data_IF_346248330282
#
_entry.id   IF_346248330282
#
_cell.length_a   1.000
_cell.length_b   1.000
_cell.length_c   1.000
_cell.angle_alpha   90.00
_cell.angle_beta   90.00
_cell.angle_gamma   90.00
#
_symmetry.space_group_name_H-M   'P 1'
#
loop_
_entity.id
_entity.type
_entity.pdbx_description
1 polymer ?
#
# COMPACT_ATOMS: atom_id res chain seq x y z
N UNK A 1 64.43 10.40 12.41
CA UNK A 1 63.69 9.49 11.44
C UNK A 1 62.15 10.28 11.57
N UNK A 2 61.47 11.18 10.57
CA UNK A 2 60.25 11.28 11.22
C UNK A 2 59.66 9.86 10.71
N UNK A 3 58.58 9.29 12.35
CA UNK A 3 57.90 8.30 11.91
C UNK A 3 56.51 8.70 10.74
N UNK A 4 55.93 8.11 10.26
CA UNK A 4 54.79 8.58 9.02
C UNK A 4 53.72 7.94 9.85
N UNK A 5 52.92 8.60 10.64
CA UNK A 5 51.88 7.79 10.88
C UNK A 5 51.33 6.97 9.55
N UNK A 6 50.74 5.94 9.36
CA UNK A 6 49.93 5.99 7.70
C UNK A 6 48.60 5.69 8.52
N UNK A 7 48.00 6.41 7.95
CA UNK A 7 46.26 6.13 8.54
C UNK A 7 45.74 5.84 6.98
N UNK A 8 44.92 4.91 7.17
CA UNK A 8 44.25 4.19 6.22
C UNK A 8 42.84 4.49 5.87
N UNK A 9 42.35 5.01 4.45
CA UNK A 9 40.42 5.31 5.51
C UNK A 9 39.78 3.99 4.32
N UNK A 10 39.01 3.43 4.88
CA UNK A 10 38.08 2.28 4.25
C UNK A 10 37.08 2.42 4.53
N UNK A 11 35.95 1.20 3.44
CA UNK A 11 34.54 1.24 4.14
C UNK A 11 34.37 0.21 4.55
N UNK A 12 33.41 -0.32 5.14
CA UNK A 12 33.12 -1.32 5.53
C UNK A 12 30.89 -1.42 5.32
N UNK A 13 31.08 -2.52 3.98
CA UNK A 13 28.98 -2.58 3.82
C UNK A 13 28.77 -3.81 4.29
N UNK A 14 27.70 -3.78 4.95
CA UNK A 14 26.74 -5.11 5.17
C UNK A 14 25.27 -5.37 4.81
N UNK A 15 24.68 -6.19 3.46
CA UNK A 15 23.65 -6.26 3.67
C UNK A 15 23.06 -7.29 4.38
N UNK A 16 21.71 -6.84 4.86
CA UNK A 16 21.00 -8.25 5.25
C UNK A 16 19.51 -7.72 5.24
N UNK A 17 19.14 -8.99 4.40
CA UNK A 17 17.75 -9.63 3.72
C UNK A 17 16.82 -10.46 3.80
N UNK A 18 15.63 -10.29 4.82
CA UNK A 18 15.01 -10.99 5.46
C UNK A 18 14.02 -11.37 4.69
N UNK A 19 13.20 -12.45 4.16
CA UNK A 19 11.83 -12.56 3.50
C UNK A 19 11.09 -13.31 4.49
N UNK A 20 10.11 -13.32 4.76
CA UNK A 20 8.70 -14.25 5.57
C UNK A 20 7.74 -14.67 4.24
N UNK A 21 7.72 -15.39 3.56
CA UNK A 21 6.51 -15.54 2.95
C UNK A 21 5.66 -17.02 3.21
N UNK A 22 3.75 -16.80 3.28
CA UNK A 22 3.48 -18.32 3.76
C UNK A 22 1.83 -18.25 2.38
N UNK A 23 1.73 -19.04 2.23
CA UNK A 23 0.15 -19.21 1.29
C UNK A 23 -0.46 -20.26 2.02
N UNK A 24 -1.47 -20.50 2.37
CA UNK A 24 -2.34 -21.66 2.66
C UNK A 24 -3.66 -21.54 1.18
N UNK A 25 -3.98 -22.95 0.84
CA UNK A 25 -4.71 -22.83 0.40
C UNK A 25 -5.91 -24.08 1.02
N UNK A 26 -7.25 -23.70 1.14
CA UNK A 26 -8.03 -24.31 1.95
C UNK A 26 -9.60 -24.91 1.24
N UNK A 27 -10.22 -25.63 1.82
CA UNK A 27 -11.53 -25.62 1.14
C UNK A 27 -12.29 -26.31 2.29
N UNK A 28 -12.95 -25.62 2.99
CA UNK A 28 -12.91 -25.70 4.73
C UNK A 28 -14.86 -26.81 4.19
N UNK A 29 -15.67 -25.97 3.41
CA UNK A 29 -16.37 -26.93 3.06
C UNK A 29 -16.91 -26.82 1.53
N UNK A 30 -17.29 -28.26 0.63
CA UNK A 30 -17.74 -28.22 -0.45
C UNK A 30 -17.57 -26.54 -1.33
N UNK A 31 -16.92 -26.43 -2.26
CA UNK A 31 -17.43 -25.47 -3.51
C UNK A 31 -16.83 -24.09 -2.87
N UNK A 32 -16.41 -24.21 -1.18
CA UNK A 32 -15.75 -22.88 -1.41
C UNK A 32 -14.47 -23.11 -1.38
N UNK A 33 -13.26 -22.36 -1.89
CA UNK A 33 -11.96 -22.19 -1.94
C UNK A 33 -11.78 -20.62 -1.43
N UNK A 34 -10.58 -20.87 -0.50
CA UNK A 34 -9.74 -19.69 0.51
C UNK A 34 -8.67 -20.11 -0.01
N UNK A 35 -7.99 -19.03 -0.46
CA UNK A 35 -6.44 -18.81 -0.76
C UNK A 35 -6.07 -18.08 0.18
N UNK A 36 -5.21 -17.52 1.37
CA UNK A 36 -4.66 -17.19 2.56
C UNK A 36 -3.05 -16.93 2.07
N UNK A 37 -2.62 -15.91 1.93
CA UNK A 37 -1.02 -15.73 1.54
C UNK A 37 -0.86 -14.11 2.72
N UNK A 38 0.31 -14.20 2.62
CA UNK A 38 1.00 -12.73 3.71
C UNK A 38 2.48 -12.93 3.87
N UNK A 39 3.23 -11.85 3.88
CA UNK A 39 4.42 -11.40 3.98
C UNK A 39 4.89 -10.89 4.65
N UNK A 40 6.63 -10.55 5.10
CA UNK A 40 6.99 -9.84 5.29
C UNK A 40 8.33 -9.25 4.87
N UNK A 41 8.80 -9.02 4.45
CA UNK A 41 10.08 -8.43 3.82
C UNK A 41 11.01 -6.72 4.62
N UNK A 42 12.20 -7.77 5.07
CA UNK A 42 13.18 -6.21 5.47
C UNK A 42 14.25 -6.41 5.37
N UNK A 43 14.88 -5.45 4.84
CA UNK A 43 16.14 -5.43 3.55
C UNK A 43 16.91 -4.07 4.89
N UNK A 44 17.82 -4.45 4.68
CA UNK A 44 18.73 -3.23 5.31
C UNK A 44 20.56 -3.66 5.44
N UNK A 45 20.47 -2.35 4.29
CA UNK A 45 22.06 -1.97 4.41
C UNK A 45 23.11 -0.68 5.51
N UNK A 46 23.54 -1.57 6.16
CA UNK A 46 24.80 -1.14 6.83
C UNK A 46 26.38 -0.71 6.29
N UNK A 47 26.51 0.79 6.10
CA UNK A 47 27.92 1.15 5.58
C UNK A 47 28.73 1.94 6.88
N UNK A 48 29.77 1.69 7.25
CA UNK A 48 30.82 2.37 8.19
C UNK A 48 31.84 3.06 7.29
N UNK A 49 32.17 4.19 7.47
CA UNK A 49 34.17 4.90 7.12
C UNK A 49 34.12 4.79 8.21
N UNK A 50 35.46 4.32 8.24
CA UNK A 50 36.86 4.41 9.13
C UNK A 50 37.72 4.16 8.67
N UNK A 51 39.00 4.03 9.87
CA UNK A 51 40.15 4.71 9.38
C UNK A 51 41.04 3.47 10.44
N UNK A 52 42.22 3.30 10.17
CA UNK A 52 42.98 2.33 10.84
C UNK A 52 44.27 2.80 10.69
N UNK A 53 45.24 3.68 11.59
CA UNK A 53 46.44 4.26 11.77
C UNK A 53 47.33 2.86 12.52
N UNK A 54 48.43 2.55 12.04
CA UNK A 54 49.30 2.11 12.14
C UNK A 54 50.50 3.19 13.09
N UNK A 55 50.63 3.27 14.22
CA UNK A 55 51.52 3.68 15.66
C UNK A 55 52.88 3.39 15.55
N UNK A 56 52.97 2.04 15.56
CA UNK A 56 54.36 1.52 15.50
C UNK A 56 55.23 1.29 13.82
N UNK A 57 54.73 1.69 13.19
CA UNK A 57 55.17 1.36 11.69
C UNK A 57 56.03 0.18 11.51
N UNK A 58 55.11 -1.14 11.90
CA UNK A 58 55.41 -2.13 11.56
C UNK A 58 54.56 -3.14 10.23
N UNK A 59 54.19 -1.89 9.57
CA UNK A 59 52.86 -2.38 8.82
C UNK A 59 51.79 -3.00 9.41
N UNK A 60 51.14 -3.13 10.42
CA UNK A 60 50.06 -3.50 11.31
C UNK A 60 49.15 -2.50 11.99
N UNK A 61 48.03 -2.49 11.20
CA UNK A 61 47.44 -1.30 11.87
C UNK A 61 46.63 -1.57 13.19
N UNK A 62 47.05 -0.54 14.58
CA UNK A 62 47.10 -0.50 16.02
C UNK A 62 45.66 -0.42 16.13
N UNK A 63 45.13 0.84 15.57
CA UNK A 63 43.90 1.54 15.83
C UNK A 63 42.74 1.76 14.72
N UNK A 64 41.53 1.25 15.38
CA UNK A 64 40.47 1.35 14.49
C UNK A 64 39.75 2.45 15.03
N UNK A 65 39.08 3.41 13.80
CA UNK A 65 38.46 4.10 14.30
C UNK A 65 36.72 4.51 13.37
N UNK A 66 36.00 4.22 14.02
CA UNK A 66 34.86 4.76 13.39
C UNK A 66 33.99 5.70 12.91
N UNK A 67 34.20 6.31 11.72
CA UNK A 67 34.23 7.53 11.93
C UNK A 67 32.36 8.02 11.42
N UNK A 68 31.64 7.25 10.54
CA UNK A 68 30.34 7.19 10.04
C UNK A 68 30.03 5.67 10.21
N UNK A 69 28.65 5.96 11.03
CA UNK A 69 27.79 4.55 10.66
C UNK A 69 26.47 4.85 10.30
N UNK A 70 26.12 4.46 8.86
CA UNK A 70 25.04 4.60 8.61
C UNK A 70 24.03 3.27 7.98
N UNK A 71 22.97 3.08 9.03
CA UNK A 71 22.23 1.78 8.26
C UNK A 71 20.89 2.54 7.68
N UNK A 72 20.60 1.98 6.29
CA UNK A 72 19.32 2.22 5.75
C UNK A 72 18.38 0.78 5.20
N UNK A 73 17.45 1.23 4.83
CA UNK A 73 16.64 0.00 4.23
C UNK A 73 15.27 0.33 3.69
N UNK A 74 14.71 -0.75 3.62
CA UNK A 74 13.18 -0.59 3.61
C UNK A 74 12.59 -1.77 3.81
N UNK A 75 11.03 -1.88 4.23
CA UNK A 75 10.31 -2.37 4.95
C UNK A 75 9.00 -2.33 4.39
N UNK A 76 8.76 -3.62 4.01
CA UNK A 76 7.14 -3.95 4.21
C UNK A 76 6.43 -5.36 4.46
N UNK A 77 5.23 -5.19 4.92
CA UNK A 77 4.21 -6.17 5.78
C UNK A 77 2.90 -6.47 5.47
N UNK A 78 2.61 -7.45 5.01
CA UNK A 78 0.95 -7.72 5.07
C UNK A 78 0.33 -7.35 6.50
N UNK A 79 -0.54 -6.79 6.01
CA UNK A 79 -1.82 -6.12 7.18
C UNK A 79 -3.17 -6.18 7.01
N UNK A 80 -3.78 -5.87 8.05
CA UNK A 80 -5.43 -5.33 7.67
C UNK A 80 -5.91 -4.13 8.40
N UNK A 81 -6.39 -3.57 7.20
CA UNK A 81 -6.98 -2.02 7.62
C UNK A 81 -8.49 -2.20 7.14
N UNK A 82 -9.00 -3.60 7.33
CA UNK A 82 -10.40 -3.74 6.60
C UNK A 82 -11.24 -2.80 8.28
N UNK A 83 -11.13 -2.63 8.96
CA UNK A 83 -11.95 -2.27 10.55
C UNK A 83 -11.99 -0.61 9.96
N UNK A 84 -11.57 0.07 9.04
CA UNK A 84 -11.36 1.62 8.67
C UNK A 84 -11.81 1.47 6.95
N UNK A 85 -11.86 0.35 6.49
CA UNK A 85 -12.07 0.41 5.16
C UNK A 85 -13.55 1.06 4.19
N UNK A 86 -14.46 1.02 5.28
CA UNK A 86 -15.48 1.66 5.30
C UNK A 86 -16.27 2.72 5.27
N UNK A 87 -15.08 3.42 6.85
CA UNK A 87 -15.25 4.52 7.46
C UNK A 87 -15.59 5.81 6.55
N UNK A 88 -16.07 6.56 6.81
CA UNK A 88 -16.22 8.05 5.54
C UNK A 88 -15.19 8.83 5.79
N UNK A 89 -14.71 8.77 4.79
CA UNK A 89 -13.40 9.88 4.61
C UNK A 89 -14.03 10.92 2.96
N UNK A 90 -13.77 11.95 3.36
CA UNK A 90 -13.98 12.73 1.90
C UNK A 90 -13.10 14.28 2.44
N UNK A 91 -13.09 14.78 1.18
CA UNK A 91 -12.73 16.22 1.49
C UNK A 91 -13.21 17.08 2.98
N UNK A 92 -14.30 17.03 3.12
CA UNK A 92 -15.11 17.67 4.61
C UNK A 92 -14.81 17.07 5.93
N UNK A 93 -14.85 15.45 5.49
CA UNK A 93 -14.84 14.87 6.95
C UNK A 93 -13.86 13.66 6.78
N UNK A 94 -13.03 13.23 7.44
CA UNK A 94 -12.65 11.67 7.92
C UNK A 94 -12.73 11.05 9.09
N UNK A 95 -13.61 10.52 9.56
CA UNK A 95 -13.13 9.77 10.75
C UNK A 95 -11.87 9.15 11.47
N UNK A 96 -11.09 8.21 9.78
CA UNK A 96 -9.93 7.98 10.26
C UNK A 96 -8.97 9.12 10.80
N UNK A 97 -9.02 10.17 10.15
CA UNK A 97 -7.87 11.13 10.24
C UNK A 97 -8.29 11.84 11.29
N UNK A 98 -9.48 12.09 11.67
CA UNK A 98 -9.91 13.00 13.14
C UNK A 98 -9.48 12.21 14.61
N UNK A 99 -9.54 10.42 14.43
CA UNK A 99 -8.87 9.94 14.97
C UNK A 99 -7.56 9.69 15.09
N UNK A 100 -6.84 9.74 14.13
CA UNK A 100 -5.43 9.97 13.65
C UNK A 100 -5.05 11.44 14.54
N UNK A 101 -5.57 12.49 14.40
CA UNK A 101 -4.91 13.47 14.83
C UNK A 101 -5.49 13.61 16.78
N UNK A 102 -6.66 12.83 17.12
CA UNK A 102 -6.90 12.35 18.76
C UNK A 102 -5.43 11.78 19.19
N UNK A 103 -5.16 10.78 18.30
CA UNK A 103 -4.24 9.55 19.02
C UNK A 103 -2.78 10.36 19.57
N UNK A 104 -2.60 11.25 19.09
CA UNK A 104 -1.00 12.30 18.68
C UNK A 104 -1.13 12.27 20.06
N UNK A 105 -1.86 12.73 20.70
CA UNK A 105 -1.41 12.97 22.14
C UNK A 105 -1.58 12.07 23.06
N UNK A 106 -2.54 10.90 23.18
CA UNK A 106 -1.87 9.99 23.55
C UNK A 106 -1.06 8.80 23.54
N UNK A 107 -0.84 8.97 22.15
CA UNK A 107 1.42 8.31 22.09
C UNK A 107 1.50 8.72 22.43
N UNK A 108 2.05 10.44 22.50
CA UNK A 108 3.05 11.27 22.87
C UNK A 108 3.46 10.84 24.67
N UNK A 109 1.87 10.92 25.09
CA UNK A 109 1.86 10.90 26.61
C UNK A 109 2.53 9.51 26.56
N UNK A 110 2.19 8.59 26.15
CA UNK A 110 2.80 7.37 26.28
C UNK A 110 4.23 7.27 26.21
N UNK A 111 4.70 7.60 25.19
CA UNK A 111 6.31 7.99 25.00
C UNK A 111 6.56 8.78 25.92
N UNK A 112 6.06 9.74 26.75
CA UNK A 112 7.01 10.56 27.26
C UNK A 112 7.16 9.87 28.63
N UNK A 113 6.13 8.87 29.30
CA UNK A 113 5.96 8.03 30.72
C UNK A 113 7.03 7.22 30.61
N UNK A 114 7.17 6.32 28.87
CA UNK A 114 8.20 5.47 28.65
C UNK A 114 9.64 5.78 29.13
N UNK A 115 9.57 7.15 28.61
CA UNK A 115 11.64 7.99 28.47
C UNK A 115 11.41 9.00 29.56
N UNK A 116 10.66 9.48 30.70
CA UNK A 116 10.25 10.18 31.82
C UNK A 116 10.42 9.05 33.36
N UNK A 117 9.66 8.29 32.84
CA UNK A 117 9.50 7.56 34.11
C UNK A 117 9.00 8.56 35.32
N UNK A 118 9.77 8.55 36.37
CA UNK A 118 9.25 9.52 37.41
C UNK A 118 10.01 10.99 37.25
N UNK A 119 10.41 11.27 36.58
CA UNK A 119 11.41 12.52 36.10
C UNK A 119 10.08 13.55 36.08
N UNK A 120 9.74 14.54 36.37
CA UNK A 120 9.11 15.78 35.84
C UNK A 120 8.81 16.29 34.44
N UNK A 121 8.29 16.54 34.16
CA UNK A 121 8.26 16.87 32.21
C UNK A 121 7.35 18.35 32.07
N UNK A 122 7.67 18.92 31.28
CA UNK A 122 6.66 20.19 30.71
C UNK A 122 5.79 19.39 30.00
N UNK A 123 4.74 20.80 29.68
CA UNK A 123 3.60 20.51 28.68
C UNK A 123 3.37 21.75 28.17
N UNK A 124 3.41 21.53 26.42
CA UNK A 124 3.32 22.52 25.93
C UNK A 124 1.84 23.54 26.40
N UNK A 125 1.74 23.94 24.98
CA UNK A 125 0.21 25.28 25.30
C UNK A 125 -1.08 23.62 24.57
N UNK A 126 -1.02 22.80 23.96
CA UNK A 126 -2.14 22.12 23.68
C UNK A 126 -1.03 20.79 24.42
N UNK A 127 -0.86 20.71 24.95
CA UNK A 127 -0.54 19.66 26.55
C UNK A 127 0.37 18.53 25.89
N UNK A 128 0.83 19.06 24.69
CA UNK A 128 1.76 17.95 24.29
C UNK A 128 3.11 17.69 25.72
N UNK A 129 3.96 16.59 25.62
CA UNK A 129 4.48 16.66 26.36
C UNK A 129 6.07 17.07 25.83
N UNK A 130 6.96 17.81 26.36
CA UNK A 130 8.36 18.15 26.12
C UNK A 130 9.09 17.23 25.19
N UNK A 131 9.54 17.05 24.27
CA UNK A 131 10.38 16.19 23.26
C UNK A 131 9.25 15.62 23.16
N UNK A 132 8.25 15.82 23.09
CA UNK A 132 7.27 14.48 21.85
C UNK A 132 6.06 15.25 21.63
N UNK A 133 6.15 16.72 20.46
CA UNK A 133 5.28 17.52 20.17
C UNK A 133 3.94 16.76 18.95
N UNK A 134 3.56 17.18 18.81
CA UNK A 134 2.25 16.87 17.97
C UNK A 134 2.60 16.14 17.23
N UNK A 135 4.01 16.54 16.19
CA UNK A 135 4.62 16.32 14.97
C UNK A 135 6.00 15.42 15.20
N UNK A 136 6.03 15.33 16.38
CA UNK A 136 6.98 14.14 16.38
C UNK A 136 7.01 13.16 15.62
N UNK A 137 8.07 12.69 14.99
CA UNK A 137 7.89 11.31 14.14
C UNK A 137 7.42 9.91 14.80
N UNK A 138 7.69 9.98 16.21
CA UNK A 138 7.83 9.05 17.00
C UNK A 138 6.39 9.20 17.32
N UNK A 139 5.90 10.13 17.51
CA UNK A 139 4.32 9.93 17.92
C UNK A 139 3.05 9.80 16.82
N UNK A 140 3.61 10.49 15.29
CA UNK A 140 2.63 10.29 14.34
C UNK A 140 3.19 8.80 13.67
N UNK A 141 3.38 8.02 13.56
CA UNK A 141 4.02 6.69 13.50
C UNK A 141 2.76 6.12 14.13
N UNK A 142 2.94 5.60 15.01
CA UNK A 142 1.65 4.49 15.80
C UNK A 142 0.52 5.20 15.89
N UNK A 143 0.20 6.56 16.00
CA UNK A 143 -0.97 7.12 15.85
C UNK A 143 -1.68 7.28 14.59
N UNK A 144 -0.91 6.99 13.20
CA UNK A 144 -1.32 6.78 11.92
C UNK A 144 -2.12 5.37 11.77
N UNK A 145 -0.68 4.23 12.53
CA UNK A 145 -1.36 3.13 12.58
C UNK A 145 -2.03 2.64 13.46
N UNK A 146 -2.38 3.01 14.53
CA UNK A 146 -3.41 3.21 15.30
C UNK A 146 -4.81 2.98 14.68
N UNK A 147 -5.13 4.37 14.13
CA UNK A 147 -6.50 5.18 13.57
C UNK A 147 -6.75 4.87 12.00
N UNK A 148 -5.97 3.65 11.14
CA UNK A 148 -6.28 3.37 10.12
C UNK A 148 -6.81 1.99 10.00
N UNK A 149 -5.72 1.25 10.84
CA UNK A 149 -5.68 -0.24 11.57
C UNK A 149 -6.85 -0.57 12.29
N UNK A 150 -7.81 0.53 12.97
CA UNK A 150 -9.12 0.84 13.80
C UNK A 150 -8.52 0.05 15.19
N UNK A 151 -7.28 0.13 15.93
CA UNK A 151 -6.66 -0.40 16.80
C UNK A 151 -6.60 0.98 18.00
N UNK A 152 -6.71 0.44 18.68
CA UNK A 152 -6.19 1.38 20.50
C UNK A 152 -5.16 1.65 20.54
N UNK A 153 -5.11 3.56 20.45
CA UNK A 153 -3.89 4.09 20.72
C UNK A 153 -3.12 3.98 21.96
N UNK A 154 -4.00 3.47 22.96
CA UNK A 154 -3.46 3.06 24.58
C UNK A 154 -2.46 2.11 24.30
N UNK A 155 -2.97 0.68 23.13
CA UNK A 155 -2.44 -0.48 23.28
C UNK A 155 -0.98 -0.77 21.92
N UNK A 156 -1.47 -0.26 21.21
CA UNK A 156 -0.76 0.06 19.93
C UNK A 156 1.34 -0.06 19.98
N UNK A 157 1.39 -0.43 19.53
CA UNK A 157 2.88 -0.88 19.51
C UNK A 157 3.81 0.32 19.09
N UNK A 158 4.74 0.58 19.52
CA UNK A 158 5.36 1.91 19.49
C UNK A 158 6.81 1.39 18.78
N UNK A 159 6.82 0.22 18.07
CA UNK A 159 7.60 0.08 17.06
C UNK A 159 7.33 0.24 15.87
N UNK A 160 8.29 0.77 15.21
CA UNK A 160 7.89 1.35 13.54
C UNK A 160 7.58 -0.17 12.76
N UNK A 161 8.49 -1.13 13.31
CA UNK A 161 8.70 -2.77 12.64
C UNK A 161 7.64 -3.92 13.17
N UNK A 162 7.09 -4.28 12.45
CA UNK A 162 5.90 -5.45 12.92
C UNK A 162 6.60 -7.13 12.61
N UNK A 163 6.28 -7.60 13.09
CA UNK A 163 6.85 -8.73 13.28
C UNK A 163 6.01 -9.75 12.74
N UNK A 164 4.85 -10.41 12.71
CA UNK A 164 3.77 -10.76 12.19
C UNK A 164 3.07 -10.40 10.92
N UNK A 165 2.82 -10.87 9.86
CA UNK A 165 2.47 -10.76 8.68
C UNK A 165 0.61 -11.15 9.08
N UNK A 166 -0.56 -10.05 8.63
CA UNK A 166 -1.47 -10.31 8.52
C UNK A 166 -2.06 -11.02 7.13
N UNK A 167 -2.74 -12.20 6.85
CA UNK A 167 -2.82 -12.91 5.96
C UNK A 167 -3.96 -11.70 5.76
N UNK A 168 -3.97 -11.82 3.93
CA UNK A 168 -4.27 -11.57 2.91
C UNK A 168 -5.08 -12.89 2.00
N UNK A 169 -6.60 -12.59 1.72
CA UNK A 169 -7.35 -13.63 1.34
C UNK A 169 -7.94 -13.37 0.00
N UNK A 170 -8.51 -14.67 -0.63
CA UNK A 170 -9.42 -14.57 -1.95
C UNK A 170 -10.40 -15.76 -1.62
N UNK A 171 -11.69 -15.72 -1.50
CA UNK A 171 -12.50 -16.28 -1.48
C UNK A 171 -13.26 -16.15 -2.76
N UNK A 172 -13.50 -17.83 -3.08
CA UNK A 172 -13.97 -18.44 -4.42
C UNK A 172 -15.12 -19.38 -3.94
N UNK A 173 -16.39 -19.09 -3.73
CA UNK A 173 -17.39 -19.80 -3.97
C UNK A 173 -18.26 -19.75 -5.02
N UNK A 174 -18.91 -21.54 -5.11
CA UNK A 174 -19.24 -22.31 -6.35
C UNK A 174 -20.37 -22.94 -5.75
N UNK A 175 -21.06 -22.98 -4.74
CA UNK A 175 -22.33 -24.09 -4.43
C UNK A 175 -23.21 -23.39 -4.52
N UNK A 176 -23.48 -21.99 -5.03
CA UNK A 176 -24.85 -22.18 -5.52
C UNK A 176 -25.15 -22.87 -6.99
N UNK A 177 -24.46 -23.40 -7.72
CA UNK A 177 -24.63 -24.42 -8.91
C UNK A 177 -25.49 -25.49 -8.05
N UNK A 178 -25.55 -26.41 -6.54
CA UNK A 178 -25.96 -27.22 -5.95
C UNK A 178 -27.75 -26.82 -5.92
N UNK A 179 -27.53 -25.76 -6.32
CA UNK A 179 -29.43 -25.31 -5.85
C UNK A 179 -30.33 -25.90 -7.09
N UNK A 180 -31.00 -26.49 -7.32
CA UNK A 180 -31.67 -26.88 -8.27
C UNK A 180 -32.51 -25.86 -9.55
N UNK A 181 -32.69 -24.36 -8.96
CA UNK A 181 -33.23 -23.32 -9.82
C UNK A 181 -31.62 -22.89 -10.69
N UNK A 182 -30.88 -22.71 -9.60
CA UNK A 182 -29.13 -22.53 -10.77
C UNK A 182 -29.07 -22.89 -11.79
N UNK A 183 -29.10 -24.65 -11.27
CA UNK A 183 -28.63 -25.57 -12.20
C UNK A 183 -29.28 -25.80 -13.34
N UNK A 184 -30.89 -25.46 -13.42
CA UNK A 184 -31.61 -25.30 -14.69
C UNK A 184 -31.17 -24.28 -15.27
N UNK A 185 -30.76 -22.99 -15.11
CA UNK A 185 -30.35 -21.84 -15.75
C UNK A 185 -29.18 -21.59 -16.17
N UNK A 186 -27.92 -21.97 -15.28
CA UNK A 186 -26.62 -21.83 -15.56
C UNK A 186 -25.92 -22.90 -15.67
N UNK A 187 -24.96 -22.53 -16.31
CA UNK A 187 -23.76 -23.74 -16.62
C UNK A 187 -22.71 -23.66 -15.50
N UNK A 188 -22.38 -22.20 -15.39
CA UNK A 188 -21.53 -21.90 -14.13
C UNK A 188 -22.18 -20.97 -13.46
N UNK A 189 -21.75 -20.88 -12.48
CA UNK A 189 -21.87 -19.73 -11.80
C UNK A 189 -21.23 -19.49 -10.41
N UNK A 190 -20.19 -18.41 -9.84
CA UNK A 190 -19.23 -18.05 -8.93
C UNK A 190 -19.33 -16.77 -8.19
N UNK A 191 -19.03 -16.86 -7.39
CA UNK A 191 -19.02 -15.60 -6.67
C UNK A 191 -17.41 -15.66 -5.82
N UNK A 192 -16.68 -14.63 -5.90
CA UNK A 192 -15.36 -13.95 -5.80
C UNK A 192 -15.54 -12.97 -4.77
N UNK A 193 -14.54 -12.51 -3.88
CA UNK A 193 -13.95 -12.11 -2.61
C UNK A 193 -12.82 -11.74 -2.81
N UNK A 194 -11.98 -10.89 -2.66
CA UNK A 194 -10.78 -10.77 -2.46
C UNK A 194 -10.09 -9.61 -1.59
N UNK A 195 -8.99 -9.58 -0.73
CA UNK A 195 -8.46 -8.74 -0.15
C UNK A 195 -6.90 -8.58 0.53
N UNK A 196 -6.91 -7.23 0.01
CA UNK A 196 -5.40 -7.16 0.64
C UNK A 196 -4.52 -6.26 1.05
N UNK A 197 -4.19 -6.20 2.07
CA UNK A 197 -3.44 -4.76 2.52
C UNK A 197 -1.90 -5.08 2.33
N UNK A 198 -1.16 -4.05 2.92
CA UNK A 198 0.06 -3.69 3.21
C UNK A 198 0.44 -2.46 3.80
N UNK A 199 1.46 -2.89 4.84
CA UNK A 199 2.35 -1.67 5.56
C UNK A 199 3.26 -1.52 4.98
N UNK A 200 3.71 -0.08 4.51
CA UNK A 200 5.13 -0.31 3.77
C UNK A 200 5.93 1.01 4.40
N UNK A 201 6.98 1.03 4.65
CA UNK A 201 8.25 2.07 4.93
C UNK A 201 9.09 2.04 3.77
N UNK A 202 9.31 2.94 2.94
CA UNK A 202 9.75 2.92 1.53
C UNK A 202 11.55 2.92 1.68
N UNK A 203 11.57 3.89 3.05
CA UNK A 203 12.97 4.11 2.82
C UNK A 203 12.82 4.51 4.11
N UNK A 204 14.48 4.05 5.19
CA UNK A 204 14.36 4.54 6.71
C UNK A 204 15.99 4.53 6.57
N UNK A 205 16.20 5.44 7.44
CA UNK A 205 18.17 5.98 7.56
C UNK A 205 18.28 5.98 8.69
N UNK A 206 19.69 5.68 9.63
CA UNK A 206 19.90 6.79 10.57
C UNK A 206 19.84 7.91 10.27
N UNK A 207 19.63 8.75 11.69
CA UNK A 207 19.71 9.73 11.89
C UNK A 207 21.23 10.36 12.51
N UNK A 208 21.90 10.85 11.40
CA UNK A 208 23.44 11.14 11.59
C UNK A 208 23.77 12.35 12.73
N UNK A 209 22.87 12.97 12.94
CA UNK A 209 22.28 13.96 14.19
C UNK A 209 21.88 13.71 15.24
N UNK A 210 21.69 12.41 15.51
CA UNK A 210 21.18 12.03 16.23
C UNK A 210 22.00 12.12 17.79
N UNK A 211 21.39 12.51 18.80
CA UNK A 211 22.00 12.68 19.85
C UNK A 211 21.27 11.86 21.13
N UNK A 212 21.65 10.92 21.98
CA UNK A 212 20.66 10.56 22.96
C UNK A 212 20.18 11.55 23.96
N UNK A 213 19.24 11.61 24.07
CA UNK A 213 18.96 12.13 25.55
C UNK A 213 18.58 11.77 26.43
N UNK A 214 19.19 12.24 27.76
CA UNK A 214 18.97 11.36 29.00
C UNK A 214 17.97 12.73 30.17
N UNK A 215 16.76 11.86 30.38
CA UNK A 215 15.88 12.42 31.18
C UNK A 215 16.40 12.70 33.00
N UNK A 216 17.80 12.30 33.18
CA UNK A 216 18.56 13.16 34.24
C UNK A 216 19.08 14.00 34.63
N UNK A 217 19.56 14.45 33.16
CA UNK A 217 20.39 15.50 33.02
C UNK A 217 19.98 16.81 32.71
N UNK A 218 20.42 18.06 33.70
CA UNK A 218 19.96 19.05 33.60
C UNK A 218 20.03 19.78 32.55
N UNK A 219 18.38 20.71 31.77
CA UNK A 219 17.60 20.79 30.73
C UNK A 219 18.80 21.94 29.76
N UNK A 220 19.29 22.29 30.51
CA UNK A 220 20.15 23.75 29.88
C UNK A 220 21.02 23.58 29.31
N UNK A 221 21.58 22.55 29.13
CA UNK A 221 22.97 22.23 28.44
C UNK A 221 22.83 21.33 27.51
N UNK A 222 21.45 20.63 27.48
CA UNK A 222 21.27 19.35 26.84
C UNK A 222 20.24 20.01 24.95
N UNK A 223 19.40 21.12 25.16
CA UNK A 223 18.39 22.05 24.72
C UNK A 223 19.08 21.65 23.09
N UNK A 224 19.87 21.83 22.86
CA UNK A 224 20.07 22.27 21.55
C UNK A 224 20.69 20.96 20.64
N UNK A 225 21.38 19.84 21.25
CA UNK A 225 21.90 18.56 20.45
C UNK A 225 20.68 18.02 20.52
N UNK A 226 20.08 17.72 21.56
CA UNK A 226 19.47 16.79 21.42
C UNK A 226 17.99 16.63 20.46
N UNK A 227 17.48 17.84 20.58
CA UNK A 227 15.73 18.08 19.67
C UNK A 227 16.47 18.71 18.71
N UNK A 228 15.34 18.34 17.69
CA UNK A 228 15.02 19.34 16.43
C UNK A 228 14.44 20.65 16.59
N UNK A 229 14.29 21.58 15.43
CA UNK A 229 13.93 22.79 15.13
C UNK A 229 12.65 22.96 16.00
N UNK A 230 11.81 21.88 15.99
CA UNK A 230 10.09 22.12 16.45
C UNK A 230 10.47 21.40 17.70
N UNK A 231 11.60 21.16 18.56
CA UNK A 231 11.66 20.64 20.20
C UNK A 231 11.29 19.72 19.91
N UNK A 232 10.88 18.97 19.19
CA UNK A 232 11.01 17.01 19.41
C UNK A 232 12.59 16.43 19.88
N UNK A 233 12.51 15.53 20.53
CA UNK A 233 13.78 14.76 20.62
C UNK A 233 14.00 13.67 19.27
N UNK A 234 15.22 13.78 18.66
CA UNK A 234 15.77 13.33 17.58
C UNK A 234 15.61 11.63 17.59
N UNK A 235 14.69 11.64 16.38
CA UNK A 235 14.88 10.05 16.32
C UNK A 235 16.02 9.41 15.67
N UNK A 236 16.37 8.08 16.54
CA UNK A 236 17.40 7.39 15.92
C UNK A 236 18.00 7.39 14.46
N UNK A 237 16.31 6.92 14.05
CA UNK A 237 15.67 6.50 12.93
C UNK A 237 14.76 7.33 12.17
N UNK A 238 15.52 7.91 11.03
CA UNK A 238 14.44 8.43 10.13
C UNK A 238 13.75 8.07 9.47
N UNK A 239 12.36 8.16 8.69
CA UNK A 239 11.57 7.35 7.66
C UNK A 239 10.96 8.54 6.79
N UNK A 240 11.22 8.35 5.55
CA UNK A 240 10.81 9.33 4.64
C UNK A 240 9.57 9.89 4.59
N UNK A 241 8.70 8.26 3.95
CA UNK A 241 7.70 8.07 4.15
C UNK A 241 6.80 6.53 4.42
N UNK A 242 5.18 6.44 4.94
CA UNK A 242 4.96 5.57 5.54
C UNK A 242 3.32 5.52 4.79
N UNK A 243 3.68 3.96 3.92
CA UNK A 243 2.30 3.92 3.12
C UNK A 243 1.42 2.57 3.55
N UNK A 244 0.30 3.03 4.11
CA UNK A 244 -1.00 2.01 4.16
C UNK A 244 -1.88 1.81 2.59
N UNK A 245 -1.73 0.29 1.95
CA UNK A 245 -2.25 0.30 1.19
C UNK A 245 -3.37 -1.20 1.14
N UNK A 246 -4.65 -0.91 0.96
CA UNK A 246 -5.72 -1.73 1.03
C UNK A 246 -6.70 -1.53 -0.40
N UNK A 247 -6.66 -3.04 -0.99
CA UNK A 247 -7.04 -3.35 -1.87
C UNK A 247 -8.46 -4.54 -1.68
N UNK A 248 -9.52 -4.45 -2.41
CA UNK A 248 -10.98 -5.09 -2.84
C UNK A 248 -10.63 -5.52 -4.27
N UNK A 249 -9.68 -6.54 -4.12
CA UNK A 249 -9.78 -6.78 -5.85
C UNK A 249 -10.33 -8.34 -6.27
N UNK A 250 -11.18 -8.75 -6.51
CA UNK A 250 -12.52 -7.52 -6.23
C UNK A 250 -13.49 -7.76 -4.76
N UNK A 251 -14.10 -6.82 -4.39
CA UNK A 251 -15.09 -6.47 -3.65
C UNK A 251 -15.93 -7.77 -3.59
N UNK A 252 -16.59 -7.55 -5.01
CA UNK A 252 -17.85 -8.89 -4.90
C UNK A 252 -17.48 -8.98 -6.63
N UNK A 253 -17.17 -9.76 -6.97
CA UNK A 253 -17.29 -10.46 -8.36
C UNK A 253 -17.85 -11.37 -8.70
N UNK A 254 -19.56 -11.56 -9.74
CA UNK A 254 -20.36 -12.68 -9.87
C UNK A 254 -20.04 -12.89 -11.60
N UNK A 255 -19.34 -14.06 -11.56
CA UNK A 255 -19.25 -14.58 -13.27
C UNK A 255 -20.64 -15.59 -13.22
N UNK A 256 -21.26 -15.62 -14.22
CA UNK A 256 -22.09 -16.68 -14.59
C UNK A 256 -22.15 -16.85 -15.92
N UNK A 257 -22.68 -18.01 -16.44
CA UNK A 257 -22.51 -18.96 -17.85
C UNK A 257 -23.70 -19.51 -17.68
N UNK A 258 -24.72 -18.66 -18.56
CA UNK A 258 -25.65 -19.20 -18.97
C UNK A 258 -26.24 -20.95 -20.38
N UNK A 259 -26.96 -21.68 -19.98
CA UNK A 259 -27.12 -22.48 -20.72
C UNK A 259 -27.04 -22.05 -22.47
N UNK A 260 -27.56 -21.10 -22.74
CA UNK A 260 -27.69 -20.21 -23.97
C UNK A 260 -26.73 -19.89 -24.32
N UNK A 261 -25.12 -20.08 -23.93
CA UNK A 261 -23.92 -19.25 -24.05
C UNK A 261 -24.14 -17.50 -23.51
N UNK A 262 -24.67 -17.25 -23.23
CA UNK A 262 -24.48 -15.79 -22.77
C UNK A 262 -23.60 -16.07 -20.85
N UNK A 263 -22.55 -15.38 -21.33
CA UNK A 263 -21.63 -14.88 -19.94
C UNK A 263 -21.78 -13.61 -19.63
N UNK A 264 -21.91 -13.34 -18.15
CA UNK A 264 -22.62 -11.96 -17.37
C UNK A 264 -21.43 -12.09 -16.37
N UNK A 265 -20.84 -10.90 -16.34
CA UNK A 265 -19.61 -10.87 -15.63
C UNK A 265 -20.03 -9.21 -14.32
N UNK A 266 -20.26 -9.37 -13.45
CA UNK A 266 -20.28 -8.05 -12.38
C UNK A 266 -19.05 -7.74 -11.48
N UNK A 267 -18.57 -6.70 -11.49
CA UNK A 267 -17.37 -7.38 -10.27
C UNK A 267 -17.61 -5.55 -9.72
N UNK A 268 -17.04 -5.55 -8.57
CA UNK A 268 -17.33 -4.02 -7.79
C UNK A 268 -15.62 -4.25 -7.18
N UNK A 269 -14.80 -3.26 -7.54
CA UNK A 269 -13.51 -3.38 -6.65
C UNK A 269 -13.62 -1.97 -5.67
N UNK A 270 -12.61 -1.80 -4.91
CA UNK A 270 -12.35 -0.61 -3.98
C UNK A 270 -10.85 -0.61 -3.61
N UNK A 271 -9.99 0.40 -3.65
CA UNK A 271 -8.95 0.51 -3.19
C UNK A 271 -8.62 1.93 -2.46
N UNK A 272 -7.93 1.96 -1.39
CA UNK A 272 -7.10 2.35 -0.83
C UNK A 272 -5.95 2.83 -0.60
N UNK A 273 -5.13 3.96 -0.75
CA UNK A 273 -3.81 4.03 -0.36
C UNK A 273 -3.33 5.71 0.19
N UNK A 274 -2.68 5.39 1.57
CA UNK A 274 -2.54 6.47 2.33
C UNK A 274 -1.15 6.41 2.36
N UNK A 275 -0.55 7.79 2.21
CA UNK A 275 1.10 8.14 2.57
C UNK A 275 0.98 9.42 3.41
N UNK A 276 1.67 8.76 4.81
CA UNK A 276 2.11 10.02 5.25
C UNK A 276 3.88 10.34 4.98
N UNK A 277 3.66 11.34 5.31
CA UNK A 277 5.37 12.16 4.42
C UNK A 277 5.32 12.99 6.16
N UNK A 278 6.68 12.77 6.60
CA UNK A 278 7.23 13.41 8.02
C UNK A 278 7.38 14.72 7.58
N UNK A 279 8.50 14.82 6.59
CA UNK A 279 8.89 16.10 6.04
C UNK A 279 8.37 17.37 5.78
N UNK A 280 6.83 17.04 5.40
CA UNK A 280 5.55 18.12 4.92
C UNK A 280 4.63 18.00 5.79
N UNK A 281 4.68 17.18 6.99
CA UNK A 281 3.77 16.81 8.03
C UNK A 281 1.70 16.75 7.28
N UNK A 282 2.20 15.87 6.16
CA UNK A 282 1.00 15.70 5.45
C UNK A 282 1.07 14.45 5.05
N UNK A 283 -0.63 13.93 5.19
CA UNK A 283 -1.12 13.11 5.06
C UNK A 283 -1.85 12.79 3.07
N UNK A 284 -1.33 12.05 2.39
CA UNK A 284 -2.01 11.94 1.11
C UNK A 284 -2.88 10.79 1.29
N UNK A 285 -3.70 11.07 0.91
CA UNK A 285 -5.01 9.79 0.37
C UNK A 285 -5.76 9.37 -0.92
N UNK A 286 -5.72 8.34 -1.42
CA UNK A 286 -5.89 8.06 -2.70
C UNK A 286 -7.21 6.95 -2.64
N UNK A 287 -7.85 7.33 -3.23
CA UNK A 287 -9.51 6.30 -3.04
C UNK A 287 -9.64 5.79 -4.61
N UNK A 288 -9.93 4.81 -4.81
CA UNK A 288 -10.81 3.99 -6.14
C UNK A 288 -11.99 3.49 -5.54
N UNK A 289 -12.71 3.82 -6.62
CA UNK A 289 -13.69 2.39 -6.85
C UNK A 289 -14.16 2.50 -8.12
N UNK A 290 -14.65 1.32 -8.21
CA UNK A 290 -14.88 0.53 -9.76
C UNK A 290 -15.59 -0.24 -9.97
N UNK A 291 -16.54 0.14 -10.87
CA UNK A 291 -17.84 -0.85 -11.14
C UNK A 291 -17.75 -1.60 -12.70
N UNK A 292 -17.42 -2.75 -12.93
CA UNK A 292 -16.97 -3.30 -14.33
C UNK A 292 -18.60 -4.60 -14.37
N UNK A 293 -19.58 -4.10 -15.74
CA UNK A 293 -20.04 -5.15 -16.14
C UNK A 293 -19.48 -5.81 -17.61
N UNK A 294 -19.98 -6.69 -17.61
CA UNK A 294 -19.27 -7.79 -19.00
C UNK A 294 -20.65 -8.64 -19.34
N UNK A 295 -20.70 -8.32 -20.77
CA UNK A 295 -21.92 -9.37 -21.58
C UNK A 295 -20.87 -9.92 -22.53
N UNK A 296 -20.95 -11.27 -22.44
CA UNK A 296 -19.99 -12.29 -23.38
C UNK A 296 -21.16 -12.92 -24.01
N UNK A 297 -21.44 -13.05 -25.20
CA UNK A 297 -22.57 -14.52 -26.25
C UNK A 297 -21.22 -15.06 -27.32
N UNK A 298 -22.14 -16.59 -27.24
CA UNK A 298 -21.04 -17.17 -28.11
C UNK A 298 -21.78 -17.95 -28.99
N UNK A 299 -22.05 -17.23 -30.42
CA UNK A 299 -23.20 -17.86 -31.57
C UNK A 299 -22.00 -19.23 -32.21
N UNK A 300 -22.67 -20.49 -31.70
CA UNK A 300 -21.85 -22.00 -31.96
C UNK A 300 -22.10 -22.03 -33.17
N UNK A 301 -20.54 -22.39 -34.10
CA UNK A 301 -21.13 -23.06 -36.06
C UNK A 301 -21.74 -21.79 -36.84
N UNK A 302 -21.54 -20.77 -36.77
CA UNK A 302 -22.04 -19.82 -37.77
C UNK A 302 -21.36 -20.05 -38.57
N UNK A 303 -22.06 -19.78 -39.76
CA UNK A 303 -21.50 -19.79 -40.80
C UNK A 303 -21.28 -19.07 -42.03
N UNK A 304 -20.42 -18.94 -42.23
CA UNK A 304 -19.70 -17.63 -43.65
C UNK A 304 -19.44 -18.39 -44.75
N UNK A 305 -20.05 -17.56 -46.09
CA UNK A 305 -19.84 -17.82 -47.75
C UNK A 305 -18.31 -17.38 -47.48
N UNK A 306 -17.41 -17.79 -47.94
CA UNK A 306 -16.06 -17.17 -48.18
C UNK A 306 -15.24 -18.21 -49.39
N UNK A 307 -14.59 -17.30 -50.04
CA UNK A 307 -14.00 -17.70 -51.27
C UNK A 307 -12.46 -18.32 -50.74
N UNK A 308 -11.69 -17.86 -49.23
CA UNK A 308 -11.28 -18.48 -48.74
C UNK A 308 -11.26 -20.04 -47.98
N UNK A 309 -12.57 -20.76 -48.26
CA UNK A 309 -13.25 -21.95 -47.62
C UNK A 309 -13.06 -22.96 -48.68
N UNK A 310 -12.04 -22.66 -49.84
CA UNK A 310 -11.99 -23.60 -51.28
C UNK A 310 -13.60 -24.17 -51.84
N UNK A 311 -13.07 -25.26 -52.02
CA UNK A 311 -14.53 -26.10 -53.11
C UNK A 311 -15.56 -26.13 -52.09
N UNK A 312 -15.44 -26.08 -50.87
CA UNK A 312 -17.32 -25.92 -49.86
C UNK A 312 -17.62 -24.53 -49.69
N UNK A 313 -17.20 -23.55 -50.20
CA UNK A 313 -17.41 -22.18 -49.62
C UNK A 313 -17.94 -21.51 -48.55
N UNK A 314 -18.08 -22.35 -47.70
CA UNK A 314 -18.88 -22.24 -46.32
C UNK A 314 -17.72 -22.33 -45.59
N UNK A 315 -17.52 -21.48 -44.46
CA UNK A 315 -16.49 -21.77 -43.23
C UNK A 315 -17.74 -21.76 -42.08
N UNK A 316 -17.68 -22.86 -41.26
CA UNK A 316 -18.15 -23.11 -39.98
C UNK A 316 -17.32 -22.81 -38.56
N UNK A 317 -17.38 -21.87 -38.28
CA UNK A 317 -16.93 -21.65 -36.92
C UNK A 317 -17.79 -21.14 -35.73
N UNK A 318 -17.53 -20.88 -34.30
CA UNK A 318 -17.51 -20.01 -33.22
C UNK A 318 -17.60 -18.14 -33.43
N UNK A 319 -18.76 -17.90 -33.45
CA UNK A 319 -18.22 -16.34 -33.28
C UNK A 319 -18.43 -15.94 -32.04
N UNK A 320 -16.94 -15.22 -31.38
CA UNK A 320 -17.46 -15.17 -29.58
C UNK A 320 -18.04 -13.79 -29.74
N UNK A 321 -18.73 -13.39 -28.65
CA UNK A 321 -18.72 -11.23 -28.62
C UNK A 321 -18.89 -11.19 -27.25
N UNK A 322 -17.94 -9.97 -27.22
CA UNK A 322 -17.52 -9.72 -25.55
C UNK A 322 -18.16 -8.08 -25.67
N UNK A 323 -18.77 -7.56 -24.58
CA UNK A 323 -18.89 -6.36 -24.40
C UNK A 323 -18.49 -5.86 -22.82
N UNK A 324 -17.81 -4.84 -22.66
CA UNK A 324 -17.83 -4.85 -20.87
C UNK A 324 -17.74 -3.33 -20.82
N UNK A 325 -18.02 -2.84 -19.91
CA UNK A 325 -18.54 -1.25 -19.57
C UNK A 325 -17.84 -1.04 -18.52
N UNK A 326 -17.14 -0.21 -18.08
CA UNK A 326 -16.91 -0.16 -16.68
C UNK A 326 -16.57 1.84 -16.12
N UNK A 327 -16.91 1.85 -14.80
CA UNK A 327 -16.81 3.07 -14.23
C UNK A 327 -15.88 3.46 -13.17
N UNK A 328 -15.02 3.97 -13.01
CA UNK A 328 -13.95 4.10 -12.12
C UNK A 328 -14.27 5.42 -11.98
N UNK A 329 -13.89 5.65 -10.35
CA UNK A 329 -14.46 6.82 -9.72
C UNK A 329 -12.59 6.76 -9.02
N UNK A 330 -11.74 7.99 -9.43
CA UNK A 330 -9.92 8.05 -8.63
C UNK A 330 -10.37 9.14 -7.75
N UNK A 331 -9.61 9.43 -6.61
CA UNK A 331 -9.76 10.79 -5.97
C UNK A 331 -8.37 11.23 -5.04
N UNK A 332 -7.73 12.04 -4.99
CA UNK A 332 -6.64 12.19 -4.48
C UNK A 332 -6.94 13.21 -3.23
N UNK A 333 -6.64 13.04 -2.48
CA UNK A 333 -6.98 14.23 -0.94
C UNK A 333 -5.72 14.38 0.06
N UNK A 334 -5.36 15.66 0.14
CA UNK A 334 -3.81 15.92 0.74
C UNK A 334 -4.95 16.40 2.23
N UNK A 335 -4.41 16.03 2.69
CA UNK A 335 -4.55 16.16 4.77
C UNK A 335 -3.18 16.67 4.88
N UNK A 336 -3.71 18.16 5.48
CA UNK A 336 -2.95 19.01 6.30
C UNK A 336 -2.67 18.44 7.88
N UNK A 337 -2.05 17.97 8.21
CA UNK A 337 -2.19 17.77 10.52
C UNK A 337 -1.69 19.13 11.06
N UNK A 338 -1.38 20.09 10.68
CA UNK A 338 -1.43 20.88 11.43
C UNK A 338 -2.32 21.95 11.17
N UNK A 339 -3.08 21.94 9.97
CA UNK A 339 -4.48 22.84 9.33
C UNK A 339 -5.80 21.87 9.51
N UNK A 340 -6.98 22.58 9.47
CA UNK A 340 -7.95 22.12 9.23
C UNK A 340 -8.31 22.44 7.72
N UNK A 341 -7.43 22.07 6.87
CA UNK A 341 -7.97 22.07 5.59
C UNK A 341 -7.40 20.97 4.95
N UNK A 342 -8.74 20.58 4.09
CA UNK A 342 -8.25 18.80 2.94
C UNK A 342 -8.72 19.39 1.79
N UNK A 343 -7.42 19.41 1.00
CA UNK A 343 -7.76 19.76 -0.57
C UNK A 343 -7.60 18.50 -1.31
N UNK A 344 -8.61 18.16 -2.33
CA UNK A 344 -8.69 17.57 -3.43
C UNK A 344 -7.55 18.02 -4.30
N UNK A 345 -6.42 17.13 -4.71
CA UNK A 345 -5.53 17.81 -5.43
C UNK A 345 -5.51 16.87 -6.87
N UNK A 346 -6.22 15.72 -7.12
CA UNK A 346 -6.32 15.19 -8.22
C UNK A 346 -7.77 14.14 -8.23
N UNK A 347 -8.42 13.70 -8.94
CA UNK A 347 -9.47 13.13 -9.48
C UNK A 347 -9.92 13.09 -10.37
N UNK A 348 -10.28 11.95 -10.94
CA UNK A 348 -11.18 11.90 -12.32
C UNK A 348 -12.10 10.29 -12.15
N UNK A 349 -13.09 10.64 -12.78
CA UNK A 349 -14.55 9.84 -13.26
C UNK A 349 -13.91 9.33 -14.92
N UNK A 350 -13.55 7.90 -14.88
CA UNK A 350 -13.46 7.81 -16.27
C UNK A 350 -14.39 6.34 -16.78
N UNK A 351 -15.10 6.61 -17.49
CA UNK A 351 -16.04 6.07 -18.35
C UNK A 351 -15.73 4.94 -19.10
N UNK A 352 -15.45 3.76 -19.18
CA UNK A 352 -15.30 3.18 -20.63
C UNK A 352 -15.87 1.80 -21.05
N UNK A 353 -15.72 1.37 -22.18
CA UNK A 353 -16.72 0.74 -23.20
C UNK A 353 -15.70 0.05 -24.07
N UNK A 354 -15.89 -1.55 -24.09
CA UNK A 354 -14.81 -2.12 -24.57
C UNK A 354 -15.58 -3.38 -25.50
N UNK A 355 -15.63 -3.18 -26.48
CA UNK A 355 -16.08 -4.46 -27.47
C UNK A 355 -15.28 -4.82 -28.28
N UNK A 356 -15.14 -6.37 -28.27
CA UNK A 356 -14.63 -7.44 -28.99
C UNK A 356 -15.35 -8.38 -29.82
N UNK A 357 -15.33 -8.87 -30.98
CA UNK A 357 -15.83 -10.08 -31.56
C UNK A 357 -14.73 -10.53 -32.20
N UNK A 358 -14.59 -12.19 -32.16
CA UNK A 358 -13.78 -13.12 -32.93
C UNK A 358 -14.12 -13.61 -33.75
N UNK A 359 -13.65 -14.19 -34.66
CA UNK A 359 -14.46 -15.37 -35.81
C UNK A 359 -13.26 -15.97 -36.68
N UNK A 360 -12.90 -17.55 -36.15
CA UNK A 360 -12.07 -17.58 -36.76
C UNK A 360 -11.97 -18.76 -38.17
N UNK A 361 -11.85 -17.68 -39.33
CA UNK A 361 -11.41 -18.47 -40.31
C UNK A 361 -11.21 -20.17 -41.09
N UNK A 362 -9.92 -20.20 -40.57
CA UNK A 362 -9.03 -21.49 -40.33
C UNK A 362 -8.33 -21.57 -39.15
N UNK A 363 -7.51 -22.55 -39.11
CA UNK A 363 -6.78 -22.91 -37.78
C UNK A 363 -5.66 -22.37 -37.80
N UNK A 364 -5.51 -20.97 -38.90
CA UNK A 364 -3.98 -19.85 -38.81
C UNK A 364 -4.73 -18.64 -38.96
N UNK A 365 -5.69 -18.40 -39.20
CA UNK A 365 -6.27 -17.34 -39.61
C UNK A 365 -7.80 -17.16 -38.95
N UNK A 366 -7.62 -16.08 -37.72
CA UNK A 366 -8.87 -15.27 -37.01
C UNK A 366 -8.89 -13.62 -37.18
N UNK A 367 -10.27 -13.46 -37.69
CA UNK A 367 -10.55 -12.23 -37.73
C UNK A 367 -11.32 -11.65 -36.10
N UNK A 368 -10.82 -10.61 -35.64
CA UNK A 368 -10.82 -9.54 -34.25
C UNK A 368 -11.07 -8.30 -34.98
N UNK A 369 -12.69 -7.83 -34.58
CA UNK A 369 -13.27 -6.75 -34.14
C UNK A 369 -12.90 -6.29 -33.04
N UNK A 370 -12.54 -4.99 -32.73
CA UNK A 370 -12.57 -4.47 -31.30
C UNK A 370 -12.86 -3.19 -31.99
N UNK A 371 -13.43 -2.31 -30.78
CA UNK A 371 -13.70 -1.48 -30.38
C UNK A 371 -13.72 -0.34 -28.81
N UNK A 372 -12.74 0.07 -28.92
CA UNK A 372 -12.85 0.49 -27.05
C UNK A 372 -12.78 1.95 -27.22
N UNK A 373 -13.51 2.72 -26.46
CA UNK A 373 -14.12 4.12 -25.80
C UNK A 373 -14.26 4.47 -24.61
N UNK A 374 -13.30 5.13 -24.45
CA UNK A 374 -12.99 6.46 -23.30
C UNK A 374 -13.06 6.92 -23.30
N UNK A 375 -13.63 8.02 -21.67
CA UNK A 375 -14.48 9.19 -21.45
C UNK A 375 -13.86 9.89 -19.92
N UNK A 376 -12.90 10.40 -19.85
CA UNK A 376 -12.42 10.86 -18.69
C UNK A 376 -13.12 12.10 -18.12
N UNK A 377 -13.23 12.05 -17.24
CA UNK A 377 -14.03 14.07 -16.52
C UNK A 377 -12.95 13.82 -15.05
N UNK A 378 -12.27 15.06 -15.60
CA UNK A 378 -11.38 15.54 -14.02
C UNK A 378 -12.47 15.94 -13.28
N UNK A 379 -12.03 16.05 -11.38
CA UNK A 379 -12.85 16.46 -10.72
C UNK A 379 -12.30 17.85 -10.65
N UNK A 380 -10.91 18.51 -11.16
CA UNK A 380 -10.18 19.47 -10.97
C UNK A 380 -10.67 20.35 -12.26
N UNK A 381 -11.21 21.65 -12.50
CA UNK A 381 -11.50 22.42 -13.10
C UNK A 381 -10.54 22.62 -14.38
N UNK A 382 -9.52 22.21 -14.10
CA UNK A 382 -8.10 22.94 -14.42
C UNK A 382 -7.65 22.26 -15.91
N UNK A 383 -8.14 21.09 -15.94
CA UNK A 383 -8.13 19.97 -17.26
C UNK A 383 -9.25 19.61 -17.94
N UNK A 384 -8.80 19.35 -18.98
CA UNK A 384 -10.48 19.27 -20.01
C UNK A 384 -10.80 17.62 -20.31
N UNK A 385 -12.26 17.69 -19.97
CA UNK A 385 -12.77 15.99 -20.47
C UNK A 385 -12.01 15.92 -21.79
N UNK A 386 -11.16 14.46 -21.81
CA UNK A 386 -10.42 13.61 -22.43
C UNK A 386 -11.57 12.73 -23.10
N UNK A 387 -11.59 12.46 -24.59
CA UNK A 387 -12.43 11.09 -25.14
C UNK A 387 -11.74 10.29 -25.87
N UNK A 388 -10.94 8.81 -25.56
CA UNK A 388 -10.39 8.27 -26.72
C UNK A 388 -11.44 7.10 -27.02
N UNK A 389 -11.28 7.53 -28.66
CA UNK A 389 -11.54 5.99 -29.44
C UNK A 389 -10.48 5.32 -29.39
N UNK A 390 -10.76 4.16 -30.45
CA UNK A 390 -9.83 2.95 -30.96
C UNK A 390 -10.74 1.81 -31.62
#
# INVERSE_FOLDING_TARGET
MANYLCTVYQQYTETHNQNIDYAVNMEPITDLKIDLNGGRTFATNYAESYNTTDLNGDGLSNIYNSLIQNTFGNYNISTSLIKTAFSKSDENSSEPFDEFKSNRLVVANRLAREFYGSTPYSLDADGYPEGFGKNSQSALLPSFLAAYSGNNSQNISLNAFRDIPIPNWTLKYTGLMRIKWFKKRFKRFSLTHGYNASYTINQFRTNLDYVAADPNLDYSSQQLETKDQSGNYKAQTLYSNVNLVEQFSPLVKIDMEMKNSVKLTAEIKKDRSLSLSFDNNLLTEIQGDEYIFGLGYRIKGLRLRSKLAGPRNVIKSDLNMKADISIRNNKTIIRYLDLNNNQVSAGQTIWSMRYSADYAFSKNLTAILYFDYAFSEYAISTAFPQTTIR
#
